data_IF_614309505687
#
_entry.id   IF_614309505687
#
_cell.length_a   1.000
_cell.length_b   1.000
_cell.length_c   1.000
_cell.angle_alpha   90.00
_cell.angle_beta   90.00
_cell.angle_gamma   90.00
#
_symmetry.space_group_name_H-M   'P 1'
#
loop_
_entity.id
_entity.type
_entity.pdbx_description
1 polymer ?
#
# COMPACT_ATOMS: atom_id res chain seq x y z
N UNK A 1 -11.30 -7.20 37.09
CA UNK A 1 -10.56 -6.38 36.73
C UNK A 1 -10.10 -6.83 35.20
N UNK A 2 -10.02 -7.46 34.46
CA UNK A 2 -9.85 -8.53 32.93
C UNK A 2 -9.22 -7.34 32.22
N UNK A 3 -7.96 -6.71 32.26
CA UNK A 3 -7.05 -6.16 30.90
C UNK A 3 -7.51 -6.66 29.47
N UNK A 4 -7.95 -5.62 28.94
CA UNK A 4 -8.39 -5.50 27.59
C UNK A 4 -7.35 -5.37 27.00
N UNK A 5 -6.54 -6.62 26.46
CA UNK A 5 -5.14 -6.58 25.75
C UNK A 5 -6.35 -6.26 23.96
N UNK A 6 -5.96 -5.16 23.81
CA UNK A 6 -6.52 -4.80 22.08
C UNK A 6 -5.91 -5.96 21.39
N UNK A 7 -6.49 -7.09 20.87
CA UNK A 7 -6.32 -8.32 19.44
C UNK A 7 -6.66 -7.72 18.80
N UNK A 8 -6.22 -7.46 17.54
CA UNK A 8 -7.29 -6.52 16.34
C UNK A 8 -8.70 -6.75 16.19
N UNK A 9 -9.73 -6.05 16.15
CA UNK A 9 -10.72 -6.17 15.49
C UNK A 9 -10.71 -6.54 14.31
N UNK A 10 -10.21 -6.92 13.44
CA UNK A 10 -9.70 -7.37 11.76
C UNK A 10 -10.11 -9.11 12.12
N UNK A 11 -9.49 -9.73 13.00
CA UNK A 11 -9.50 -11.28 13.06
C UNK A 11 -11.06 -11.14 13.47
N UNK A 12 -11.49 -10.91 14.66
CA UNK A 12 -13.35 -11.27 14.48
C UNK A 12 -14.29 -10.91 13.63
N UNK A 13 -13.70 -10.28 12.66
CA UNK A 13 -14.79 -10.26 11.73
C UNK A 13 -14.67 -11.61 10.40
N UNK A 14 -13.67 -11.51 10.07
CA UNK A 14 -13.32 -12.55 9.25
C UNK A 14 -13.16 -14.07 10.02
N UNK A 15 -13.43 -14.57 11.48
CA UNK A 15 -13.45 -15.43 12.08
C UNK A 15 -15.05 -16.00 12.11
N UNK A 16 -15.96 -14.77 11.56
CA UNK A 16 -17.44 -15.39 11.26
C UNK A 16 -18.01 -15.93 9.90
N UNK A 17 -17.17 -15.76 9.06
CA UNK A 17 -17.42 -16.03 7.90
C UNK A 17 -17.00 -16.97 7.33
N UNK A 18 -17.45 -17.92 6.54
CA UNK A 18 -17.21 -19.42 6.07
C UNK A 18 -16.47 -18.81 4.73
N UNK A 19 -15.21 -18.82 4.37
CA UNK A 19 -14.66 -17.60 3.69
C UNK A 19 -13.76 -19.20 3.45
N UNK A 20 -13.60 -19.38 1.88
CA UNK A 20 -12.67 -20.63 1.54
C UNK A 20 -11.47 -19.52 0.75
N UNK A 21 -10.65 -19.42 1.91
CA UNK A 21 -9.07 -18.46 1.07
C UNK A 21 -8.22 -20.01 0.64
N UNK A 22 -7.52 -19.09 -1.08
CA UNK A 22 -6.46 -19.97 -1.73
C UNK A 22 -5.77 -20.35 -0.30
N UNK A 23 -5.01 -21.43 -0.52
CA UNK A 23 -4.29 -21.53 0.43
C UNK A 23 -2.44 -21.11 -0.66
N UNK A 24 -1.59 -20.56 -0.27
CA UNK A 24 -0.24 -20.26 -0.76
C UNK A 24 0.27 -21.13 -1.89
N UNK A 25 0.07 -22.54 -1.04
CA UNK A 25 0.70 -23.65 -2.29
C UNK A 25 -0.34 -23.57 -3.90
N UNK A 26 -1.21 -23.35 -3.65
CA UNK A 26 -2.68 -23.36 -5.13
C UNK A 26 -1.98 -21.82 -5.74
N UNK A 27 -1.11 -21.30 -5.55
CA UNK A 27 -0.88 -19.98 -6.51
C UNK A 27 0.40 -20.37 -7.40
N UNK A 28 0.42 -19.86 -8.11
CA UNK A 28 2.05 -20.14 -9.16
C UNK A 28 3.23 -19.15 -8.56
N UNK A 29 2.95 -17.93 -7.42
CA UNK A 29 4.36 -17.62 -7.12
C UNK A 29 3.59 -16.66 -6.03
N UNK A 30 4.07 -16.57 -5.02
CA UNK A 30 3.87 -15.10 -4.31
C UNK A 30 4.77 -14.53 -3.23
N UNK A 31 4.99 -13.10 -3.32
CA UNK A 31 6.18 -12.36 -2.93
C UNK A 31 5.90 -11.40 -2.25
N UNK A 32 6.33 -11.36 -1.29
CA UNK A 32 6.29 -10.70 0.11
C UNK A 32 6.83 -9.19 0.19
N UNK A 33 6.84 -8.87 -1.51
CA UNK A 33 7.91 -7.70 -1.85
C UNK A 33 8.39 -6.48 -0.25
N UNK A 34 7.96 -6.21 0.77
CA UNK A 34 8.54 -5.47 1.87
C UNK A 34 9.71 -6.33 2.06
N UNK A 35 10.01 -7.38 2.32
CA UNK A 35 11.19 -8.04 2.64
C UNK A 35 12.32 -7.28 1.48
N UNK A 36 12.12 -7.18 0.64
CA UNK A 36 13.40 -6.36 0.11
C UNK A 36 13.66 -5.06 0.27
N UNK A 37 12.76 -4.51 0.73
CA UNK A 37 12.89 -3.32 1.65
C UNK A 37 14.13 -3.33 2.63
N UNK A 38 15.42 -2.23 2.49
CA UNK A 38 15.95 -2.01 3.29
C UNK A 38 16.22 -1.76 4.53
N UNK A 39 16.73 -2.68 5.41
CA UNK A 39 16.44 -2.30 7.12
C UNK A 39 17.44 -1.18 7.81
N UNK A 40 16.99 -0.56 7.51
CA UNK A 40 18.32 0.61 8.46
C UNK A 40 17.73 2.21 8.45
N UNK A 41 18.67 3.33 9.11
CA UNK A 41 18.30 4.29 9.26
C UNK A 41 19.01 5.13 8.07
N UNK A 42 19.31 4.43 6.87
CA UNK A 42 20.23 5.40 5.92
C UNK A 42 19.91 5.05 4.39
N UNK A 43 18.34 5.26 4.09
CA UNK A 43 18.12 4.62 2.65
C UNK A 43 16.61 5.54 2.33
N UNK A 44 16.95 5.74 1.09
CA UNK A 44 16.45 6.87 0.30
C UNK A 44 14.54 6.46 -0.15
N UNK A 45 14.49 4.85 0.09
CA UNK A 45 13.44 4.62 -0.03
C UNK A 45 12.82 3.47 0.85
N UNK A 46 13.34 3.32 2.10
CA UNK A 46 13.01 2.50 3.48
C UNK A 46 12.76 3.88 4.40
N UNK A 47 11.09 3.79 4.63
CA UNK A 47 10.93 4.35 5.47
C UNK A 47 10.72 3.52 7.15
N UNK A 48 11.28 4.63 7.81
CA UNK A 48 11.09 5.01 9.58
C UNK A 48 9.27 5.35 9.23
N UNK A 49 8.43 4.12 9.48
CA UNK A 49 7.75 4.24 9.65
C UNK A 49 6.34 4.53 8.79
N UNK A 50 6.84 3.97 7.60
CA UNK A 50 5.77 4.17 6.31
C UNK A 50 5.33 2.63 5.63
N UNK A 51 4.50 2.80 4.36
CA UNK A 51 4.29 1.51 4.26
C UNK A 51 5.66 1.65 2.27
N UNK A 52 5.44 -0.14 2.17
CA UNK A 52 6.81 -0.46 1.16
C UNK A 52 5.88 0.80 0.26
N UNK A 53 7.50 1.17 -0.12
CA UNK A 53 7.31 1.79 -1.80
C UNK A 53 6.30 1.31 -2.97
N UNK A 54 5.60 1.74 -3.78
CA UNK A 54 5.04 1.57 -5.32
C UNK A 54 5.92 1.70 -5.85
N UNK A 55 7.33 1.66 -5.84
CA UNK A 55 8.27 1.28 -6.92
C UNK A 55 8.70 -0.46 -6.64
N UNK A 56 9.03 -0.81 -5.26
CA UNK A 56 8.93 -2.48 -5.01
C UNK A 56 8.19 -3.25 -5.73
N UNK A 57 6.72 -2.71 -5.27
CA UNK A 57 5.32 -3.69 -6.38
C UNK A 57 5.22 -3.27 -7.64
N UNK A 58 6.06 -2.05 -8.46
CA UNK A 58 6.53 -1.89 -9.44
C UNK A 58 7.72 -3.14 -10.15
N UNK A 59 8.62 -3.02 -9.82
CA UNK A 59 9.32 -3.45 -10.00
C UNK A 59 9.74 -4.86 -9.87
N UNK A 60 9.16 -5.35 -9.01
CA UNK A 60 8.54 -7.09 -9.06
C UNK A 60 7.66 -7.20 -9.74
N UNK A 61 6.83 -6.86 -10.11
CA UNK A 61 5.43 -7.04 -11.34
C UNK A 61 5.79 -7.24 -12.41
N UNK A 62 7.15 -6.16 -12.82
CA UNK A 62 7.44 -5.52 -14.11
C UNK A 62 8.27 -7.26 -14.47
N UNK A 63 9.48 -7.80 -13.30
CA UNK A 63 10.20 -8.49 -13.40
C UNK A 63 9.92 -10.19 -13.36
N UNK A 64 8.70 -10.39 -12.78
CA UNK A 64 7.51 -11.41 -12.46
C UNK A 64 7.28 -11.58 -13.99
N UNK A 65 6.46 -10.30 -14.46
CA UNK A 65 5.26 -10.53 -15.70
C UNK A 65 6.16 -11.03 -16.97
N UNK A 66 7.84 -10.57 -17.06
CA UNK A 66 8.81 -10.56 -18.01
C UNK A 66 9.58 -12.19 -17.72
N UNK A 67 9.05 -12.47 -16.72
CA UNK A 67 10.08 -13.99 -16.39
C UNK A 67 9.19 -15.27 -16.66
N UNK A 68 8.05 -15.01 -16.41
CA UNK A 68 6.82 -16.14 -16.23
C UNK A 68 5.75 -15.78 -16.80
N UNK A 69 5.02 -17.15 -17.26
CA UNK A 69 3.98 -17.03 -18.31
C UNK A 69 2.59 -17.71 -17.04
N UNK A 70 2.15 -16.39 -16.51
CA UNK A 70 1.12 -16.75 -15.60
C UNK A 70 -0.29 -16.29 -16.14
N UNK A 71 -1.27 -16.88 -15.82
CA UNK A 71 -2.90 -16.55 -16.26
C UNK A 71 -2.84 -15.17 -15.44
N UNK A 72 -2.62 -14.90 -14.36
CA UNK A 72 -3.47 -14.04 -13.90
C UNK A 72 -2.56 -13.84 -12.90
N UNK A 73 -2.09 -12.08 -12.41
CA UNK A 73 -1.08 -11.54 -11.52
C UNK A 73 -2.10 -10.41 -10.58
N UNK A 74 -1.80 -10.36 -9.67
CA UNK A 74 -2.14 -9.22 -8.88
C UNK A 74 -1.08 -8.54 -7.82
N UNK A 75 -1.35 -7.58 -8.05
CA UNK A 75 0.10 -6.30 -7.50
C UNK A 75 -1.23 -5.60 -6.40
N UNK A 76 -0.26 -5.65 -5.29
CA UNK A 76 -1.37 -4.80 -4.38
C UNK A 76 0.30 -3.71 -3.34
N UNK A 77 -0.62 -2.34 -4.07
CA UNK A 77 0.08 -1.43 -3.28
C UNK A 77 -0.52 -0.99 -2.45
N UNK A 78 0.47 -0.14 -1.61
CA UNK A 78 -0.28 0.39 0.02
C UNK A 78 -0.57 1.68 -0.09
N UNK A 79 -0.40 2.29 -1.04
CA UNK A 79 -0.50 3.45 -1.38
C UNK A 79 -2.19 3.82 -1.22
N UNK A 80 -2.63 5.13 -1.49
CA UNK A 80 -2.63 6.18 -0.29
C UNK A 80 -2.54 5.91 1.32
N UNK A 81 -2.38 5.10 1.74
CA UNK A 81 -2.54 4.54 2.89
C UNK A 81 -1.46 5.77 3.97
N UNK A 82 -1.82 5.83 5.30
CA UNK A 82 -0.84 6.83 6.24
C UNK A 82 0.37 5.81 6.26
N UNK A 83 1.66 7.30 6.82
CA UNK A 83 1.26 8.29 6.43
C UNK A 83 1.78 8.71 4.91
N UNK A 84 1.63 9.81 4.97
CA UNK A 84 0.96 10.43 3.49
C UNK A 84 2.52 11.16 3.02
N UNK A 85 3.48 10.43 2.35
CA UNK A 85 5.06 10.63 2.09
C UNK A 85 5.26 11.16 1.44
N UNK A 86 4.87 11.17 0.25
CA UNK A 86 4.99 11.51 -1.39
C UNK A 86 5.90 12.81 -1.49
N UNK A 87 4.63 13.78 -0.38
CA UNK A 87 5.83 15.47 -0.81
C UNK A 87 7.07 15.28 0.04
N UNK A 88 7.21 14.81 0.89
CA UNK A 88 7.76 14.95 2.13
C UNK A 88 9.19 14.07 1.91
N UNK A 89 9.07 13.39 0.72
CA UNK A 89 10.14 12.47 -0.22
C UNK A 89 10.57 13.47 -1.20
N UNK A 90 9.58 13.94 -2.26
CA UNK A 90 10.32 14.55 -3.05
C UNK A 90 10.76 16.24 -3.12
N UNK A 91 10.43 16.41 -1.58
CA UNK A 91 11.09 17.82 -1.22
C UNK A 91 12.20 17.71 -0.26
N UNK A 92 12.86 16.04 -0.01
CA UNK A 92 13.89 15.60 0.54
C UNK A 92 13.79 16.26 2.68
N UNK A 93 12.91 16.07 2.81
CA UNK A 93 11.95 16.91 4.15
C UNK A 93 11.13 15.33 4.87
N UNK A 94 11.61 16.10 6.32
CA UNK A 94 10.50 15.16 7.67
C UNK A 94 9.35 15.67 7.02
N UNK A 95 8.84 14.39 7.38
CA UNK A 95 6.85 14.58 7.52
C UNK A 95 6.66 15.51 8.52
N UNK A 96 5.73 16.68 8.06
CA UNK A 96 4.32 17.18 8.79
C UNK A 96 3.38 16.56 9.75
N UNK A 97 3.03 17.01 10.60
CA UNK A 97 2.23 16.45 11.40
C UNK A 97 0.63 16.14 10.63
N UNK A 98 0.48 16.85 9.63
CA UNK A 98 -0.81 16.61 9.19
C UNK A 98 -0.59 15.17 7.82
N UNK A 99 0.93 15.32 7.77
CA UNK A 99 1.65 13.86 6.56
C UNK A 99 1.69 12.81 7.32
N UNK A 100 2.00 12.45 8.77
CA UNK A 100 2.27 11.56 10.04
C UNK A 100 0.76 11.03 10.34
N UNK A 101 0.20 11.65 11.02
CA UNK A 101 -0.94 11.85 11.76
C UNK A 101 -2.22 12.77 10.99
N UNK A 102 -2.67 12.23 10.01
CA UNK A 102 -3.30 13.10 9.03
C UNK A 102 -4.35 13.15 10.30
N UNK A 103 -5.41 12.26 11.13
CA UNK A 103 -6.64 12.04 11.44
C UNK A 103 -6.59 12.86 12.77
N UNK A 104 -5.25 13.07 13.61
CA UNK A 104 -5.12 13.65 14.31
C UNK A 104 -4.63 14.84 14.46
N UNK A 105 -4.41 15.28 13.12
CA UNK A 105 -3.97 16.67 12.69
C UNK A 105 -6.09 16.99 12.43
N UNK A 106 -6.36 16.55 11.95
CA UNK A 106 -7.54 16.72 11.34
C UNK A 106 -8.84 17.43 13.08
N UNK A 107 -8.31 16.44 13.92
CA UNK A 107 -8.91 16.50 15.32
C UNK A 107 -8.79 17.88 15.80
N UNK A 108 -7.16 18.01 15.75
CA UNK A 108 -6.55 19.18 16.60
C UNK A 108 -6.79 20.72 15.67
N UNK A 109 -7.43 20.58 14.44
CA UNK A 109 -8.09 21.49 13.63
C UNK A 109 -7.11 21.86 12.31
N UNK A 110 -6.28 21.19 11.81
CA UNK A 110 -5.68 21.53 10.48
C UNK A 110 -7.27 21.17 9.83
N UNK A 111 -6.89 22.10 8.71
CA UNK A 111 -8.25 21.83 7.59
C UNK A 111 -8.20 21.72 6.60
N UNK A 112 -9.20 20.33 6.53
CA UNK A 112 -9.13 19.16 5.47
C UNK A 112 -9.01 19.28 4.13
N UNK A 113 -8.30 20.59 3.78
CA UNK A 113 -8.09 20.67 2.25
C UNK A 113 -6.50 20.18 2.61
N UNK A 114 -5.94 20.57 2.77
CA UNK A 114 -4.56 20.32 3.25
C UNK A 114 -4.00 19.10 3.68
N UNK A 115 -5.23 18.17 5.00
CA UNK A 115 -4.50 16.73 4.92
C UNK A 115 -5.18 16.09 3.81
N UNK A 116 -6.41 16.36 2.95
CA UNK A 116 -6.90 15.57 1.73
C UNK A 116 -5.60 16.00 0.13
N UNK A 117 -4.92 17.10 0.31
CA UNK A 117 -4.21 17.57 -0.62
C UNK A 117 -2.68 16.36 -0.57
N UNK A 118 -2.32 15.92 0.81
CA UNK A 118 -1.07 15.22 1.09
C UNK A 118 -1.52 14.00 1.03
N UNK A 119 -3.33 13.35 1.22
CA UNK A 119 -3.77 11.96 0.76
C UNK A 119 -3.71 11.98 -1.24
N UNK A 120 -4.15 13.13 -1.68
CA UNK A 120 -4.17 12.89 -3.04
C UNK A 120 -2.34 12.93 -3.92
N UNK A 121 -1.89 13.12 -3.12
CA UNK A 121 -0.51 13.42 -3.74
C UNK A 121 -0.04 11.89 -3.22
N UNK A 122 -0.35 11.85 -2.37
CA UNK A 122 0.10 10.37 -2.12
C UNK A 122 -0.54 9.00 -3.28
N UNK A 123 -1.65 9.31 -3.69
CA UNK A 123 -2.24 8.49 -5.18
C UNK A 123 -1.64 8.81 -6.00
N UNK A 124 -1.36 10.23 -5.72
CA UNK A 124 -0.82 10.06 -7.54
C UNK A 124 0.76 9.95 -7.78
N UNK A 125 1.27 9.53 -6.80
CA UNK A 125 2.74 8.73 -6.50
C UNK A 125 2.86 7.58 -7.00
N UNK A 126 1.62 6.68 -6.06
CA UNK A 126 2.00 5.45 -7.01
C UNK A 126 0.91 4.94 -8.01
N UNK A 127 -0.10 6.27 -8.50
CA UNK A 127 -0.19 6.31 -10.09
C UNK A 127 0.72 6.73 -10.76
N UNK A 128 1.43 6.90 -10.45
CA UNK A 128 3.01 7.47 -11.49
C UNK A 128 3.76 5.79 -11.59
N UNK A 129 3.66 5.17 -10.81
CA UNK A 129 4.24 3.70 -10.54
C UNK A 129 3.45 2.61 -11.32
N UNK A 130 2.07 2.81 -11.36
CA UNK A 130 0.58 2.13 -11.85
C UNK A 130 1.09 2.70 -13.45
N UNK A 131 1.64 3.57 -13.78
CA UNK A 131 1.92 4.10 -15.23
C UNK A 131 2.92 3.45 -15.54
N UNK A 132 4.32 3.66 -14.84
CA UNK A 132 5.35 2.95 -14.91
C UNK A 132 4.98 1.18 -15.73
N UNK A 133 3.91 0.67 -14.90
CA UNK A 133 3.95 -0.81 -14.73
C UNK A 133 3.35 -1.14 -15.87
N UNK A 134 2.02 -0.41 -16.34
CA UNK A 134 1.18 -0.93 -17.25
C UNK A 134 1.79 -0.04 -18.70
N UNK A 135 3.14 0.49 -19.25
CA UNK A 135 4.27 0.49 -19.89
C UNK A 135 4.76 -0.76 -20.03
N UNK A 136 5.19 -1.70 -18.95
CA UNK A 136 6.45 -2.44 -18.73
C UNK A 136 5.59 -3.66 -18.63
N UNK A 137 4.56 -3.99 -18.72
CA UNK A 137 4.22 -5.46 -18.85
C UNK A 137 3.23 -5.73 -19.64
N UNK A 138 2.79 -7.25 -20.52
CA UNK A 138 1.52 -7.22 -21.32
C UNK A 138 0.31 -7.58 -20.57
N UNK A 139 -0.85 -7.30 -20.80
CA UNK A 139 -2.07 -7.46 -20.27
C UNK A 139 -3.01 -7.42 -21.24
N UNK A 140 -3.92 -8.10 -21.42
CA UNK A 140 -5.26 -7.87 -22.31
C UNK A 140 -6.35 -7.28 -21.75
N UNK A 141 -5.93 -7.32 -20.14
CA UNK A 141 -7.25 -6.92 -19.29
C UNK A 141 -6.37 -6.25 -17.92
N UNK A 142 -6.15 -5.51 -17.32
CA UNK A 142 -5.94 -4.84 -16.12
C UNK A 142 -7.40 -4.19 -15.33
N UNK A 143 -7.70 -4.69 -14.32
CA UNK A 143 -8.36 -4.06 -13.52
C UNK A 143 -7.50 -3.07 -12.17
N UNK A 144 -7.77 -2.08 -12.06
CA UNK A 144 -7.17 -0.99 -11.32
C UNK A 144 -8.74 -0.73 -10.19
N UNK A 145 -8.25 -0.72 -9.11
CA UNK A 145 -9.12 -0.89 -7.35
C UNK A 145 -8.51 -0.83 -6.83
N UNK A 146 -9.59 -0.54 -5.62
CA UNK A 146 -9.11 -0.17 -3.97
C UNK A 146 -9.95 -1.25 -3.07
N UNK A 147 -9.48 -1.94 -2.23
CA UNK A 147 -9.88 -2.54 -1.32
C UNK A 147 -10.90 -1.52 -0.14
N UNK A 148 -10.74 -0.39 -0.31
CA UNK A 148 -11.67 0.60 0.23
C UNK A 148 -11.10 2.08 0.40
N UNK A 149 -12.31 2.83 0.40
CA UNK A 149 -11.92 4.51 0.46
C UNK A 149 -11.72 4.73 2.03
N UNK A 150 -11.49 6.42 1.95
CA UNK A 150 -10.90 7.05 3.14
C UNK A 150 -12.09 7.99 3.72
N UNK A 151 -12.94 8.48 4.89
CA UNK A 151 -13.03 8.93 5.53
C UNK A 151 -12.11 10.40 6.25
N UNK A 152 -12.78 11.25 5.82
CA UNK A 152 -11.66 12.41 6.49
C UNK A 152 -12.82 13.94 7.17
N UNK A 153 -13.99 13.29 8.01
CA UNK A 153 -14.43 13.60 9.08
C UNK A 153 -15.97 13.61 8.73
N UNK A 154 -16.38 13.18 7.65
CA UNK A 154 -17.66 13.20 7.10
C UNK A 154 -18.66 12.35 8.25
N UNK A 155 -19.39 12.99 8.91
CA UNK A 155 -20.56 12.76 9.68
C UNK A 155 -19.79 12.58 11.56
N UNK A 156 -18.57 13.02 11.68
CA UNK A 156 -17.29 12.49 12.35
C UNK A 156 -16.92 10.91 12.42
N UNK A 157 -17.23 11.04 11.10
CA UNK A 157 -16.19 9.50 10.86
C UNK A 157 -14.76 9.41 10.47
N UNK A 158 -13.44 9.06 10.82
CA UNK A 158 -12.79 9.77 10.09
C UNK A 158 -11.77 8.11 9.82
N UNK A 159 -10.94 7.95 8.91
CA UNK A 159 -10.37 7.12 8.77
C UNK A 159 -11.39 5.81 7.81
N UNK A 160 -11.41 3.88 7.80
CA UNK A 160 -12.27 3.15 7.20
C UNK A 160 -12.48 2.42 8.25
N UNK A 161 -13.23 2.49 9.07
CA UNK A 161 -13.60 2.32 10.34
C UNK A 161 -14.23 0.31 9.44
N UNK A 162 -14.18 -0.42 10.28
CA UNK A 162 -14.63 -1.83 10.08
C UNK A 162 -16.05 -1.59 10.79
N UNK A 163 -16.42 -2.79 9.34
CA UNK A 163 -18.44 -2.62 8.80
C UNK A 163 -18.33 -1.17 8.65
N UNK A 164 -17.94 0.51 7.96
CA UNK A 164 -18.63 1.08 7.79
C UNK A 164 -19.26 1.29 7.10
N UNK A 165 -20.46 2.20 6.78
CA UNK A 165 -21.62 1.87 5.95
C UNK A 165 -21.60 3.47 5.23
N UNK A 166 -20.27 4.35 5.12
CA UNK A 166 -19.82 5.41 4.39
C UNK A 166 -19.35 5.33 3.11
N UNK A 167 -20.21 6.17 2.41
CA UNK A 167 -20.19 5.82 0.60
C UNK A 167 -18.93 6.09 0.49
N UNK A 168 -17.85 6.79 1.26
CA UNK A 168 -16.06 7.37 1.19
C UNK A 168 -15.88 5.98 1.56
N UNK A 169 -15.53 5.10 2.40
CA UNK A 169 -15.27 4.42 2.76
C UNK A 169 -15.48 2.85 1.81
N UNK A 170 -16.83 2.98 1.07
CA UNK A 170 -17.05 1.98 0.59
C UNK A 170 -17.03 1.74 -0.92
N UNK A 171 -17.17 3.36 -1.99
CA UNK A 171 -17.08 3.41 -3.00
C UNK A 171 -15.83 3.76 -3.55
N UNK A 172 -15.26 2.26 -3.98
CA UNK A 172 -13.82 2.26 -4.65
C UNK A 172 -14.08 2.40 -6.41
N UNK A 173 -12.75 3.02 -6.57
CA UNK A 173 -12.67 2.70 -8.10
C UNK A 173 -12.71 2.02 -8.81
N UNK A 174 -13.45 1.06 -9.83
CA UNK A 174 -12.80 0.07 -10.88
C UNK A 174 -12.60 0.45 -12.15
N UNK A 175 -11.22 0.66 -12.53
CA UNK A 175 -10.81 1.07 -13.66
C UNK A 175 -10.50 0.15 -14.67
N UNK A 176 -10.81 0.02 -15.65
CA UNK A 176 -10.59 -1.43 -16.66
C UNK A 176 -9.51 -0.04 -17.84
N UNK A 177 -8.53 -1.59 -18.09
CA UNK A 177 -7.64 -0.79 -19.19
C UNK A 177 -6.65 -2.28 -19.81
N UNK A 178 -6.02 -1.91 -20.57
CA UNK A 178 -4.95 -2.79 -21.21
C UNK A 178 -3.11 -2.46 -21.10
N UNK A 179 -2.33 -3.32 -20.99
CA UNK A 179 -0.87 -3.01 -20.16
C UNK A 179 -0.39 -3.24 -21.62
N UNK A 180 0.49 -2.42 -22.34
CA UNK A 180 2.06 -3.12 -23.58
C UNK A 180 3.05 -2.84 -22.86
N UNK A 181 3.81 -4.68 -23.05
CA UNK A 181 5.64 -4.40 -22.48
C UNK A 181 6.20 -3.01 -23.81
N UNK A 182 6.71 -1.95 -23.33
CA UNK A 182 7.44 -1.26 -24.63
C UNK A 182 9.13 -1.63 -24.09
N UNK A 183 9.01 -2.10 -23.42
CA UNK A 183 10.72 -2.59 -22.58
C UNK A 183 11.36 -0.88 -22.29
N UNK A 184 10.85 -0.32 -21.85
CA UNK A 184 11.28 1.25 -21.33
C UNK A 184 12.01 1.47 -20.25
N UNK A 185 11.67 0.47 -19.18
CA UNK A 185 12.51 0.08 -17.88
C UNK A 185 12.66 -1.44 -17.45
N UNK A 186 13.85 -1.15 -16.87
CA UNK A 186 14.50 -2.24 -16.22
C UNK A 186 14.25 -2.46 -14.55
N UNK A 187 13.74 -3.01 -14.26
CA UNK A 187 13.62 -3.04 -12.45
C UNK A 187 14.81 -3.43 -11.89
N UNK A 188 14.97 -2.48 -10.87
CA UNK A 188 15.66 -2.74 -9.99
C UNK A 188 16.31 -3.11 -8.25
N UNK A 189 14.70 -4.06 -8.23
CA UNK A 189 14.79 -4.15 -6.80
C UNK A 189 14.83 -5.99 -7.49
N UNK A 190 15.94 -6.53 -7.06
CA UNK A 190 15.82 -8.07 -6.99
C UNK A 190 16.13 -8.59 -5.46
N UNK A 191 15.74 -10.06 -5.68
CA UNK A 191 15.54 -10.73 -4.52
C UNK A 191 16.30 -11.30 -3.15
N UNK A 192 17.40 -10.90 -4.03
CA UNK A 192 18.76 -11.19 -3.15
C UNK A 192 20.15 -10.40 -2.64
N UNK A 193 19.56 -8.90 -2.20
CA UNK A 193 19.88 -7.75 -1.85
C UNK A 193 19.76 -7.54 -0.51
N UNK A 194 18.71 -8.47 0.14
CA UNK A 194 18.49 -7.71 1.17
C UNK A 194 18.50 -9.19 2.15
N UNK A 195 19.42 -9.48 2.94
CA UNK A 195 19.74 -10.53 3.87
C UNK A 195 18.88 -10.16 4.91
N UNK A 196 18.14 -11.07 5.15
CA UNK A 196 17.14 -12.06 5.61
C UNK A 196 16.88 -11.12 7.36
N UNK A 197 16.16 -10.07 7.13
CA UNK A 197 15.60 -9.07 8.09
C UNK A 197 15.03 -10.01 9.02
N UNK A 198 15.35 -9.77 10.83
CA UNK A 198 14.37 -10.14 11.49
C UNK A 198 13.05 -9.49 11.22
N UNK A 199 12.06 -10.36 10.67
CA UNK A 199 10.82 -10.54 10.38
C UNK A 199 9.66 -9.69 11.49
N UNK A 200 10.36 -9.54 12.66
CA UNK A 200 9.71 -9.22 13.82
C UNK A 200 10.08 -7.61 13.73
N UNK A 201 11.43 -7.26 13.08
CA UNK A 201 11.42 -6.02 13.73
C UNK A 201 11.06 -4.99 12.34
N UNK A 202 10.85 -5.99 11.16
CA UNK A 202 10.38 -5.09 10.24
C UNK A 202 8.90 -5.22 10.19
N UNK A 203 7.85 -6.16 10.56
CA UNK A 203 6.36 -5.91 10.67
C UNK A 203 6.29 -4.85 11.68
N UNK A 204 7.48 -4.84 12.66
CA UNK A 204 7.26 -3.46 13.66
C UNK A 204 7.04 -2.35 13.26
N UNK A 205 8.11 -2.18 12.26
CA UNK A 205 8.39 -0.56 11.10
C UNK A 205 7.13 -0.55 10.43
N UNK A 206 6.95 -1.18 9.63
CA UNK A 206 5.70 -0.93 9.33
C UNK A 206 4.24 -1.13 9.90
N UNK A 207 4.30 -0.77 11.56
CA UNK A 207 3.06 -0.72 12.32
C UNK A 207 1.90 -1.72 12.60
N UNK A 208 2.37 -3.09 12.12
CA UNK A 208 1.63 -4.32 11.94
C UNK A 208 1.71 -5.06 13.27
N UNK A 209 2.49 -4.36 14.55
CA UNK A 209 2.77 -5.31 16.08
C UNK A 209 2.92 -4.13 16.56
#
# INVERSE_FOLDING_TARGET
MRDYKASAPANYFFDWGDWEFPHESELGLVEHVWQYEPTGDDDAYGHPGAYTGPRFVTDRGISVGREHDFDRMILHYSQPHRPYAARALAEDRPLYDYENEPFEALRSGVDRETVLGAYLDDLRYVLDDVELLLDNIDAEQVAISADHGEAFGEWGVYEHPIGSLLPQVRRVPWVETVANDHGGYEPTVTPDDAGDPDVDEQLQALGYK
#
